data_IF_483816653093
#
_entry.id   IF_483816653093
#
_cell.length_a   1.000
_cell.length_b   1.000
_cell.length_c   1.000
_cell.angle_alpha   90.00
_cell.angle_beta   90.00
_cell.angle_gamma   90.00
#
_symmetry.space_group_name_H-M   'P 1'
#
loop_
_entity.id
_entity.type
_entity.pdbx_description
1 polymer ?
#
# COMPACT_ATOMS: atom_id res chain seq x y z
N UNK A 1 44.68 -19.89 19.43
CA UNK A 1 43.44 -19.00 19.81
C UNK A 1 42.34 -19.44 19.73
N UNK A 2 41.20 -19.66 20.22
CA UNK A 2 40.43 -20.53 20.36
C UNK A 2 39.48 -19.49 19.83
N UNK A 3 38.59 -19.47 18.83
CA UNK A 3 37.49 -18.31 18.10
C UNK A 3 36.38 -18.62 18.63
N UNK A 4 35.36 -18.51 19.99
CA UNK A 4 34.50 -18.59 20.41
C UNK A 4 33.38 -18.24 19.18
N UNK A 5 32.05 -19.67 19.26
CA UNK A 5 31.20 -19.57 18.57
C UNK A 5 30.23 -18.58 19.24
N UNK A 6 30.49 -17.59 18.92
CA UNK A 6 29.45 -16.14 18.90
C UNK A 6 27.99 -16.65 18.17
N UNK A 7 27.06 -17.04 19.24
CA UNK A 7 25.47 -17.09 18.67
C UNK A 7 24.94 -15.63 18.49
N UNK A 8 24.50 -15.06 16.71
CA UNK A 8 23.98 -13.96 16.90
C UNK A 8 22.63 -14.57 18.04
N UNK A 9 21.92 -13.54 18.47
CA UNK A 9 20.74 -13.43 19.03
C UNK A 9 19.87 -13.39 17.34
N UNK A 10 18.67 -14.04 17.32
CA UNK A 10 17.94 -13.51 16.16
C UNK A 10 17.68 -12.02 16.61
N UNK A 11 18.20 -10.98 15.55
CA UNK A 11 17.13 -10.00 16.17
C UNK A 11 15.91 -9.56 15.69
N UNK A 12 15.49 -9.50 16.45
CA UNK A 12 13.99 -9.51 16.95
C UNK A 12 13.22 -8.58 15.06
N UNK A 13 11.84 -8.82 14.68
CA UNK A 13 11.93 -8.68 13.48
C UNK A 13 11.11 -7.14 14.04
N UNK A 14 11.79 -6.16 13.51
CA UNK A 14 11.36 -4.77 13.64
C UNK A 14 9.64 -4.76 12.92
N UNK A 15 8.58 -4.81 13.40
CA UNK A 15 7.24 -3.89 12.82
C UNK A 15 7.66 -3.12 13.01
N UNK A 16 7.50 -2.17 11.51
CA UNK A 16 7.09 -0.56 11.12
C UNK A 16 6.25 -0.58 11.06
N UNK A 17 5.44 0.22 11.00
CA UNK A 17 3.75 0.71 10.87
C UNK A 17 4.06 1.18 9.44
N UNK A 18 3.01 0.36 8.94
CA UNK A 18 3.18 0.84 7.04
C UNK A 18 1.81 1.83 7.05
N UNK A 19 1.93 2.32 5.94
CA UNK A 19 1.23 4.01 5.76
C UNK A 19 -0.03 3.74 5.81
N UNK A 20 -0.74 2.73 5.53
CA UNK A 20 -1.98 1.87 5.30
C UNK A 20 -2.90 1.26 6.86
N UNK A 21 -1.66 0.69 8.23
CA UNK A 21 -1.92 0.77 9.14
C UNK A 21 -1.99 2.57 10.24
N UNK A 22 -1.14 3.44 9.87
CA UNK A 22 -1.03 4.71 10.53
C UNK A 22 -2.40 5.18 10.19
N UNK A 23 -3.39 5.45 8.68
CA UNK A 23 -4.45 5.00 7.92
C UNK A 23 -5.62 4.97 9.15
N UNK A 24 -5.52 3.37 8.78
CA UNK A 24 -5.88 2.77 10.22
C UNK A 24 -6.20 2.67 11.12
N UNK A 25 -5.55 3.60 12.00
CA UNK A 25 -5.24 4.04 12.94
C UNK A 25 -4.79 2.51 13.97
N UNK A 26 -4.23 1.67 13.52
CA UNK A 26 -3.87 0.05 13.57
C UNK A 26 -2.86 0.04 14.45
N UNK A 27 -1.66 1.17 14.31
CA UNK A 27 -0.35 1.27 14.70
C UNK A 27 -0.23 1.01 16.19
N UNK A 28 0.80 0.25 16.31
CA UNK A 28 1.65 -0.40 17.36
C UNK A 28 2.25 0.97 18.49
N UNK A 29 1.63 2.09 18.06
CA UNK A 29 2.36 3.30 19.09
C UNK A 29 1.53 2.55 20.49
N UNK A 30 2.49 3.33 21.39
CA UNK A 30 1.63 2.59 22.42
C UNK A 30 0.84 4.15 23.23
N UNK A 31 -0.73 3.98 23.49
CA UNK A 31 -1.60 4.90 23.70
C UNK A 31 -1.32 6.20 24.64
N UNK A 32 -0.10 6.27 25.60
CA UNK A 32 0.72 7.11 26.09
C UNK A 32 0.96 8.11 25.46
N UNK A 33 1.37 7.58 24.44
CA UNK A 33 2.33 9.06 23.11
C UNK A 33 1.09 9.49 22.34
N UNK A 34 0.22 8.93 22.60
CA UNK A 34 -1.35 9.60 21.84
C UNK A 34 -0.88 11.53 21.97
N UNK A 35 -0.24 12.01 20.66
CA UNK A 35 0.16 13.46 20.57
C UNK A 35 -0.96 14.19 21.29
N UNK A 36 -0.47 15.52 22.34
CA UNK A 36 -1.09 15.95 22.67
C UNK A 36 -1.30 17.07 21.15
N UNK A 37 -2.44 17.15 20.69
CA UNK A 37 -3.27 17.00 19.40
C UNK A 37 -2.24 18.47 18.60
N UNK A 38 -1.19 18.33 17.56
CA UNK A 38 -0.97 19.27 16.45
C UNK A 38 -2.40 18.99 15.71
N UNK A 39 -3.44 20.02 16.46
CA UNK A 39 -4.75 20.89 15.82
C UNK A 39 -4.40 20.92 14.22
N UNK A 40 -4.08 20.37 13.04
CA UNK A 40 -4.13 20.51 11.87
C UNK A 40 -4.81 19.92 10.84
N UNK A 41 -5.60 18.67 11.34
CA UNK A 41 -6.10 18.01 10.44
C UNK A 41 -7.59 18.16 10.69
N UNK A 42 -8.47 18.15 11.96
CA UNK A 42 -9.38 17.81 12.59
C UNK A 42 -10.06 19.50 12.20
N UNK A 43 -9.04 20.44 12.54
CA UNK A 43 -9.51 21.38 11.35
C UNK A 43 -9.87 22.09 10.00
N UNK A 44 -9.23 21.26 9.56
CA UNK A 44 -9.50 21.19 7.75
C UNK A 44 -10.50 20.03 7.41
N UNK A 45 -11.08 19.20 8.07
CA UNK A 45 -12.55 18.49 7.30
C UNK A 45 -14.09 19.50 7.70
N UNK A 46 -13.51 19.86 9.42
CA UNK A 46 -14.41 21.11 9.67
C UNK A 46 -15.27 22.08 9.23
N UNK A 47 -13.85 23.09 8.90
CA UNK A 47 -13.94 24.05 7.98
C UNK A 47 -14.56 23.72 6.67
N UNK A 48 -14.58 22.76 6.04
CA UNK A 48 -14.74 22.17 4.82
C UNK A 48 -16.29 22.02 4.70
N UNK A 49 -16.97 21.42 5.87
CA UNK A 49 -18.58 21.10 5.83
C UNK A 49 -19.25 22.13 6.48
N UNK A 50 -19.04 23.02 7.75
CA UNK A 50 -19.24 24.48 7.71
C UNK A 50 -19.40 25.19 6.31
N UNK A 51 -18.68 24.87 5.16
CA UNK A 51 -18.49 26.36 4.17
C UNK A 51 -20.03 25.51 3.09
N UNK A 52 -20.63 24.62 3.69
CA UNK A 52 -21.96 24.55 2.34
C UNK A 52 -23.35 24.65 2.79
N UNK A 53 -23.50 24.95 3.77
CA UNK A 53 -24.96 25.55 4.24
C UNK A 53 -24.61 26.70 5.39
N UNK A 54 -24.87 28.00 4.48
CA UNK A 54 -26.07 28.75 4.90
C UNK A 54 -25.79 30.08 3.71
N UNK A 55 -26.30 30.11 2.72
CA UNK A 55 -26.45 31.10 1.89
C UNK A 55 -27.97 31.55 2.05
N UNK A 56 -27.88 32.83 2.81
CA UNK A 56 -29.42 33.76 3.21
C UNK A 56 -29.51 34.90 3.89
N UNK A 57 -28.99 35.57 3.31
CA UNK A 57 -29.22 37.30 4.21
C UNK A 57 -28.74 38.11 4.82
N UNK A 58 -28.08 39.24 4.21
CA UNK A 58 -28.20 40.76 4.40
C UNK A 58 -27.75 41.24 5.73
N UNK A 59 -26.66 41.45 6.08
CA UNK A 59 -27.08 42.67 6.76
C UNK A 59 -25.46 43.32 6.66
N UNK A 60 -25.20 44.78 6.48
CA UNK A 60 -24.79 45.77 6.75
C UNK A 60 -23.71 46.12 7.84
N UNK A 61 -22.82 46.65 7.44
CA UNK A 61 -21.33 46.84 8.56
C UNK A 61 -21.94 46.90 9.77
N UNK A 62 -20.97 46.51 10.78
CA UNK A 62 -20.06 47.22 11.70
C UNK A 62 -19.51 46.15 12.93
N UNK A 63 -17.93 46.19 12.89
CA UNK A 63 -16.91 46.11 13.78
C UNK A 63 -17.19 44.44 14.51
N UNK A 64 -16.50 44.06 13.54
CA UNK A 64 -16.23 42.45 14.41
C UNK A 64 -15.82 42.91 15.75
N UNK A 65 -16.44 42.43 16.74
CA UNK A 65 -15.51 42.75 18.38
C UNK A 65 -14.59 41.91 18.52
N UNK A 66 -13.49 42.51 18.03
CA UNK A 66 -11.91 41.74 18.23
C UNK A 66 -12.62 41.49 19.81
N UNK A 67 -12.17 40.17 20.08
CA UNK A 67 -12.22 39.88 21.73
C UNK A 67 -10.80 40.12 22.36
N UNK A 68 -10.96 40.96 23.21
CA UNK A 68 -9.88 41.11 24.33
C UNK A 68 -8.85 42.32 23.83
N UNK A 69 -7.30 42.32 24.18
CA UNK A 69 -6.83 43.58 23.87
C UNK A 69 -6.22 43.87 22.38
N UNK A 70 -6.50 42.88 21.60
CA UNK A 70 -6.69 43.08 20.20
C UNK A 70 -7.43 44.21 20.15
N UNK A 71 -8.64 44.92 20.62
CA UNK A 71 -9.46 45.73 19.56
C UNK A 71 -9.12 47.46 20.43
N UNK A 72 -7.96 47.17 21.41
CA UNK A 72 -7.37 48.73 22.08
C UNK A 72 -6.17 48.80 21.39
N UNK A 73 -5.26 47.62 21.09
CA UNK A 73 -3.86 48.28 20.26
C UNK A 73 -4.61 48.29 18.88
N UNK A 74 -4.52 49.81 18.70
CA UNK A 74 -4.05 49.91 17.00
C UNK A 74 -3.23 50.01 16.11
N UNK A 75 -3.27 48.62 15.18
CA UNK A 75 -2.41 48.21 14.29
C UNK A 75 -2.46 48.79 12.93
N UNK A 76 -1.13 50.41 13.65
CA UNK A 76 -0.64 50.90 12.40
C UNK A 76 0.23 50.03 11.04
N UNK A 77 -0.01 49.45 10.94
CA UNK A 77 0.75 49.02 9.60
C UNK A 77 0.56 49.18 8.39
N UNK A 78 1.66 49.81 8.30
CA UNK A 78 1.50 50.87 6.80
C UNK A 78 1.37 49.83 5.62
N UNK A 79 1.63 48.85 5.77
CA UNK A 79 1.52 47.97 4.50
C UNK A 79 0.29 47.24 4.59
N UNK A 80 -0.78 47.37 5.60
CA UNK A 80 -1.76 46.60 5.84
C UNK A 80 -2.58 47.06 4.41
N UNK A 81 -2.47 46.32 3.23
CA UNK A 81 -3.51 46.29 2.57
C UNK A 81 -4.60 45.90 2.24
N UNK A 82 -5.39 46.48 2.87
CA UNK A 82 -7.06 46.37 2.92
C UNK A 82 -7.70 45.20 1.81
N UNK A 83 -8.01 43.92 1.67
CA UNK A 83 -8.42 43.30 0.15
C UNK A 83 -9.65 44.40 -0.43
N UNK A 84 -9.23 45.13 -1.67
CA UNK A 84 -10.27 45.37 -2.50
C UNK A 84 -10.98 44.18 -3.18
N UNK A 85 -12.20 43.95 -2.85
CA UNK A 85 -13.39 43.28 -3.61
C UNK A 85 -13.01 43.62 -4.85
N UNK A 86 -12.44 42.64 -5.79
CA UNK A 86 -12.51 42.88 -7.19
C UNK A 86 -14.10 42.00 -7.39
N UNK A 87 -15.08 42.49 -8.65
CA UNK A 87 -15.97 41.90 -8.87
C UNK A 87 -15.58 40.64 -10.46
N UNK A 88 -16.35 39.72 -9.90
CA UNK A 88 -16.02 38.35 -10.68
C UNK A 88 -16.06 38.41 -12.45
N UNK A 89 -16.94 39.89 -12.75
CA UNK A 89 -16.92 40.44 -14.03
C UNK A 89 -15.81 40.81 -14.70
N UNK A 90 -14.71 41.05 -14.33
CA UNK A 90 -13.60 42.27 -14.26
C UNK A 90 -12.57 41.28 -14.00
N UNK A 91 -12.85 39.65 -14.09
CA UNK A 91 -11.35 38.23 -14.64
C UNK A 91 -11.68 38.15 -15.68
N UNK A 92 -11.10 38.53 -16.69
CA UNK A 92 -10.65 38.40 -18.13
C UNK A 92 -9.67 37.05 -18.37
N UNK A 93 -10.01 35.83 -18.27
CA UNK A 93 -10.03 34.46 -18.37
C UNK A 93 -9.35 34.16 -19.41
N UNK A 94 -9.32 35.02 -21.13
CA UNK A 94 -8.53 34.88 -22.04
C UNK A 94 -7.44 35.22 -22.10
N UNK A 95 -6.72 36.71 -20.96
CA UNK A 95 -5.17 36.95 -21.40
C UNK A 95 -4.42 35.52 -20.65
N UNK A 96 -4.39 34.84 -21.17
CA UNK A 96 -3.19 34.16 -20.58
C UNK A 96 -2.38 35.08 -20.13
N UNK A 97 -2.12 35.13 -18.38
CA UNK A 97 -0.95 35.63 -17.77
C UNK A 97 0.16 34.86 -18.05
N UNK A 98 1.36 35.48 -19.03
CA UNK A 98 2.32 34.99 -19.45
C UNK A 98 2.85 34.25 -17.88
N UNK A 99 3.08 32.91 -17.84
CA UNK A 99 3.14 32.84 -16.34
C UNK A 99 5.25 32.96 -16.71
N UNK A 100 5.13 33.30 -15.14
CA UNK A 100 7.02 34.61 -15.38
C UNK A 100 7.46 33.70 -15.71
N UNK A 101 8.93 33.96 -15.66
CA UNK A 101 10.02 33.10 -16.14
C UNK A 101 10.08 32.03 -15.46
N UNK A 102 10.50 32.47 -14.09
CA UNK A 102 10.24 31.54 -13.43
C UNK A 102 9.04 30.47 -13.12
N UNK A 103 7.97 30.33 -13.23
CA UNK A 103 6.54 29.41 -13.46
C UNK A 103 7.06 28.82 -14.77
N UNK A 104 7.46 29.10 -15.65
CA UNK A 104 7.48 28.28 -16.68
C UNK A 104 8.84 26.91 -16.63
N UNK A 105 9.95 27.98 -16.48
CA UNK A 105 11.30 26.73 -15.52
C UNK A 105 10.54 26.01 -14.59
N UNK A 106 9.69 26.52 -13.57
CA UNK A 106 9.27 25.08 -12.48
C UNK A 106 8.24 24.03 -13.41
N UNK A 107 7.45 24.37 -14.49
CA UNK A 107 6.73 23.65 -15.02
C UNK A 107 7.13 22.70 -15.73
N UNK A 108 8.50 23.19 -16.60
CA UNK A 108 9.11 22.28 -17.44
C UNK A 108 10.20 21.29 -16.50
N UNK A 109 10.07 21.84 -15.16
CA UNK A 109 11.33 20.98 -14.06
C UNK A 109 10.14 19.36 -13.79
N UNK A 110 8.88 20.47 -13.84
CA UNK A 110 8.10 19.51 -13.19
C UNK A 110 7.40 18.23 -14.16
N UNK A 111 7.60 18.55 -15.35
CA UNK A 111 6.95 17.82 -16.25
C UNK A 111 8.01 17.23 -17.13
N UNK A 112 9.64 17.59 -16.90
CA UNK A 112 10.87 16.35 -17.44
C UNK A 112 11.22 15.47 -16.04
N UNK A 113 10.48 15.56 -14.62
CA UNK A 113 10.54 15.17 -13.91
C UNK A 113 9.50 13.99 -13.57
N UNK A 114 8.20 13.91 -14.48
CA UNK A 114 7.33 13.20 -14.29
C UNK A 114 7.42 12.14 -15.76
N UNK A 115 8.10 12.67 -16.98
CA UNK A 115 8.72 12.20 -18.00
C UNK A 115 9.65 10.84 -17.83
N UNK A 116 10.14 11.85 -16.62
CA UNK A 116 11.54 10.89 -16.47
C UNK A 116 11.48 9.58 -15.34
N UNK A 117 10.25 9.68 -14.49
CA UNK A 117 9.46 8.83 -13.76
C UNK A 117 8.71 7.95 -14.54
N UNK A 118 7.90 8.33 -15.72
CA UNK A 118 6.76 7.48 -16.52
C UNK A 118 7.81 7.24 -17.36
N UNK A 119 9.14 6.78 -17.71
CA UNK A 119 9.89 6.40 -18.69
C UNK A 119 10.52 5.09 -17.45
N UNK A 120 10.88 5.80 -16.44
CA UNK A 120 11.20 4.61 -15.49
C UNK A 120 10.74 3.25 -15.01
N UNK A 121 9.12 3.89 -15.02
CA UNK A 121 7.89 3.01 -15.01
C UNK A 121 7.60 2.04 -15.98
N UNK A 122 7.63 2.53 -17.10
CA UNK A 122 7.87 1.97 -18.62
C UNK A 122 8.92 1.01 -18.78
N UNK A 123 10.08 1.24 -17.75
CA UNK A 123 11.06 0.46 -17.72
C UNK A 123 11.81 0.53 -19.08
N UNK A 124 12.14 1.86 -19.76
CA UNK A 124 12.77 2.45 -20.62
C UNK A 124 14.22 2.92 -20.65
N UNK A 125 14.37 3.16 -18.77
CA UNK A 125 15.74 3.77 -18.75
C UNK A 125 16.70 2.51 -18.34
N UNK A 126 18.32 3.07 -18.65
CA UNK A 126 18.98 1.72 -18.73
C UNK A 126 18.85 1.15 -16.87
N UNK A 127 18.59 1.60 -16.05
CA UNK A 127 18.78 0.80 -15.00
C UNK A 127 17.42 0.10 -14.44
N UNK A 128 16.06 0.50 -15.15
CA UNK A 128 14.66 -0.19 -15.09
C UNK A 128 14.84 -1.49 -16.17
N UNK A 129 15.74 -1.79 -16.86
CA UNK A 129 15.88 -2.42 -18.05
C UNK A 129 16.71 -3.66 -16.78
N UNK A 130 17.79 -3.37 -16.78
CA UNK A 130 18.44 -4.20 -15.74
C UNK A 130 17.49 -4.44 -14.61
N UNK A 131 17.26 -3.93 -13.97
CA UNK A 131 16.48 -4.48 -12.81
C UNK A 131 15.28 -5.52 -13.38
N UNK A 132 14.49 -5.02 -14.62
CA UNK A 132 13.55 -5.93 -14.92
C UNK A 132 14.33 -7.12 -15.59
N UNK A 133 15.23 -7.31 -16.07
CA UNK A 133 16.09 -8.45 -16.75
C UNK A 133 16.95 -8.98 -15.13
N UNK A 134 17.15 -8.94 -14.32
CA UNK A 134 17.30 -9.65 -12.94
C UNK A 134 16.15 -9.84 -12.59
N UNK A 135 14.95 -9.48 -12.82
CA UNK A 135 13.50 -9.91 -12.13
C UNK A 135 13.47 -11.22 -13.07
N UNK A 136 13.40 -11.06 -14.14
CA UNK A 136 13.58 -12.37 -15.25
C UNK A 136 13.93 -13.52 -15.09
N UNK A 137 15.30 -12.81 -14.74
CA UNK A 137 16.07 -13.76 -14.06
C UNK A 137 16.01 -14.70 -12.99
N UNK A 138 15.81 -14.24 -11.91
CA UNK A 138 14.97 -14.81 -10.87
C UNK A 138 13.43 -15.69 -11.10
N UNK A 139 12.44 -15.14 -11.97
CA UNK A 139 11.39 -16.15 -12.59
C UNK A 139 12.05 -17.02 -12.92
N UNK A 140 12.53 -16.83 -13.87
CA UNK A 140 13.25 -18.17 -14.78
C UNK A 140 13.29 -18.96 -13.55
N UNK A 141 14.67 -18.94 -12.71
CA UNK A 141 15.44 -19.40 -11.59
C UNK A 141 14.37 -20.40 -11.08
N UNK A 142 12.88 -19.57 -10.39
CA UNK A 142 12.36 -19.94 -9.56
C UNK A 142 11.05 -21.00 -10.19
N UNK A 143 10.99 -20.30 -11.43
CA UNK A 143 9.64 -21.78 -12.69
C UNK A 143 10.73 -22.93 -12.97
N UNK A 144 12.18 -23.06 -13.24
CA UNK A 144 13.25 -23.92 -13.61
C UNK A 144 12.82 -24.57 -12.23
N UNK A 145 13.37 -24.45 -10.90
CA UNK A 145 13.04 -25.31 -9.71
C UNK A 145 12.08 -25.65 -9.15
N UNK A 146 10.70 -24.92 -10.22
CA UNK A 146 9.36 -25.57 -9.35
C UNK A 146 9.42 -26.51 -10.78
N UNK A 147 9.62 -26.57 -11.92
CA UNK A 147 9.64 -27.64 -12.69
C UNK A 147 10.58 -28.78 -12.61
N UNK A 148 11.37 -28.59 -12.00
CA UNK A 148 12.50 -29.51 -11.54
C UNK A 148 12.02 -30.43 -10.30
N UNK A 149 11.25 -30.01 -9.55
CA UNK A 149 10.96 -30.36 -7.87
C UNK A 149 9.33 -31.15 -8.94
N UNK A 150 8.82 -30.93 -9.67
CA UNK A 150 7.39 -31.62 -10.34
C UNK A 150 8.26 -32.53 -11.09
N UNK A 151 9.13 -32.67 -11.89
CA UNK A 151 9.91 -33.49 -12.52
C UNK A 151 10.19 -34.43 -11.73
N UNK A 152 10.59 -34.43 -10.42
CA UNK A 152 11.74 -35.09 -9.64
C UNK A 152 10.50 -35.65 -8.63
N UNK A 153 9.37 -35.34 -8.61
CA UNK A 153 7.95 -35.53 -8.27
C UNK A 153 7.22 -36.87 -8.77
N UNK A 154 7.25 -36.37 -10.13
CA UNK A 154 6.87 -37.41 -11.29
C UNK A 154 7.38 -38.60 -11.53
N UNK A 155 9.11 -38.68 -11.26
CA UNK A 155 9.70 -39.95 -11.64
C UNK A 155 9.49 -40.35 -10.07
N UNK A 156 9.62 -39.77 -8.82
CA UNK A 156 9.60 -40.62 -7.64
C UNK A 156 8.04 -41.16 -7.79
N UNK A 157 7.21 -40.24 -8.16
CA UNK A 157 5.79 -41.24 -7.86
C UNK A 157 5.29 -42.58 -9.55
N UNK A 158 6.37 -42.11 -10.45
CA UNK A 158 6.34 -43.24 -11.39
C UNK A 158 7.48 -44.73 -10.67
N UNK A 159 8.24 -43.96 -10.21
CA UNK A 159 9.32 -45.21 -9.26
C UNK A 159 8.35 -45.82 -8.22
N UNK A 160 7.37 -45.19 -7.26
CA UNK A 160 6.78 -45.57 -6.44
C UNK A 160 5.12 -46.44 -6.73
N UNK A 161 5.13 -45.78 -7.96
CA UNK A 161 3.79 -46.76 -9.15
C UNK A 161 3.63 -48.11 -8.42
N UNK A 162 4.54 -48.80 -9.22
CA UNK A 162 4.46 -49.98 -8.55
C UNK A 162 3.65 -50.39 -7.30
N UNK A 163 4.73 -50.17 -6.46
CA UNK A 163 4.73 -50.43 -4.99
C UNK A 163 3.08 -49.88 -4.88
N UNK A 164 2.85 -49.23 -4.79
CA UNK A 164 0.98 -48.44 -4.79
C UNK A 164 0.30 -49.30 -5.01
N UNK A 165 0.07 -49.72 -6.39
CA UNK A 165 -0.55 -50.84 -7.15
C UNK A 165 -0.12 -52.13 -6.86
N UNK A 166 0.52 -52.48 -6.09
CA UNK A 166 0.98 -53.71 -5.57
C UNK A 166 0.22 -53.36 -3.91
N UNK A 167 -0.06 -52.15 -3.08
CA UNK A 167 -0.27 -51.99 -1.76
C UNK A 167 -2.16 -52.12 -1.85
N UNK A 168 -2.79 -51.71 -3.38
CA UNK A 168 -3.83 -51.42 -3.40
C UNK A 168 -4.40 -52.72 -3.71
N UNK A 169 -3.78 -53.40 -4.45
CA UNK A 169 -4.08 -55.05 -5.00
C UNK A 169 -4.05 -55.93 -3.64
N UNK A 170 -3.30 -55.57 -3.25
CA UNK A 170 -3.12 -56.68 -1.80
C UNK A 170 -4.57 -56.37 -0.46
N UNK A 171 -4.80 -54.88 -0.22
CA UNK A 171 -5.86 -54.17 0.26
C UNK A 171 -7.26 -54.69 -0.37
N UNK A 172 -7.03 -54.78 -1.54
CA UNK A 172 -8.57 -55.24 -2.48
C UNK A 172 -8.81 -56.55 -2.59
N UNK A 173 -7.34 -57.48 -2.34
CA UNK A 173 -7.63 -58.68 -1.65
C UNK A 173 -8.14 -58.98 -0.41
N UNK A 174 -7.66 -58.36 0.45
CA UNK A 174 -7.63 -58.77 2.47
C UNK A 174 -9.35 -58.32 2.20
N UNK A 175 -9.87 -56.93 1.49
CA UNK A 175 -11.66 -57.15 1.43
C UNK A 175 -12.16 -58.11 0.92
N UNK A 176 -11.73 -58.44 0.16
CA UNK A 176 -13.10 -59.53 -0.71
C UNK A 176 -12.35 -60.68 -0.81
N UNK A 177 -11.38 -61.43 0.28
CA UNK A 177 -11.09 -62.71 0.94
C UNK A 177 -12.07 -62.77 1.60
N UNK A 178 -12.34 -62.15 2.48
CA UNK A 178 -13.11 -62.45 3.87
C UNK A 178 -14.21 -62.92 3.21
N UNK A 179 -14.72 -62.15 2.19
CA UNK A 179 -16.35 -62.47 1.66
C UNK A 179 -16.57 -63.62 0.70
N UNK A 180 -15.45 -64.01 0.14
CA UNK A 180 -15.29 -65.36 -0.76
C UNK A 180 -15.25 -66.56 0.50
N UNK A 181 -14.50 -66.54 1.79
CA UNK A 181 -14.69 -67.76 2.53
C UNK A 181 -15.48 -67.74 3.26
N UNK A 182 -16.49 -66.30 3.64
CA UNK A 182 -17.44 -66.86 4.23
C UNK A 182 -18.69 -67.28 3.59
N UNK A 183 -18.63 -66.88 1.79
CA UNK A 183 -19.26 -67.55 1.48
C UNK A 183 -19.30 -68.85 0.86
N UNK A 184 -18.09 -69.47 0.92
CA UNK A 184 -17.79 -70.86 0.86
C UNK A 184 -18.24 -71.88 2.37
N UNK A 185 -18.09 -71.16 3.25
CA UNK A 185 -18.28 -71.99 4.55
C UNK A 185 -19.37 -71.99 4.45
N UNK A 186 -20.32 -70.90 4.31
CA UNK A 186 -22.06 -70.87 4.32
C UNK A 186 -22.67 -72.29 3.34
N UNK A 187 -21.82 -72.38 2.03
CA UNK A 187 -22.75 -72.80 1.21
C UNK A 187 -22.13 -74.24 1.11
N UNK A 188 -21.53 -75.38 2.37
CA UNK A 188 -20.97 -76.07 3.22
C UNK A 188 -21.71 -77.02 3.96
N UNK A 189 -22.42 -75.03 4.95
CA UNK A 189 -23.47 -75.48 6.39
C UNK A 189 -24.92 -75.77 5.91
N UNK A 190 -25.92 -75.82 4.23
CA UNK A 190 -26.89 -76.32 4.02
C UNK A 190 -26.93 -77.42 3.09
#
# INVERSE_FOLDING_TARGET
MGRGKFKSKPTGHRQFSTPEDLLAGTSTRPRTFSKKEAEYDEVEEEIVESSEEESGDESEGQDEKKKGIQGIIEIENPNLVKPKTLKARDIDIGKTTELSRREREEIEKQRARERYMRLQEQGKTEEARKDLERLALIREQRAEAAKKREEERAENRRRWQPANDLFEAKQVMLLIVPELLWSLHFKVLV
#
